data_IF_297635513822
#
_entry.id   IF_297635513822
#
_cell.length_a   1.000
_cell.length_b   1.000
_cell.length_c   1.000
_cell.angle_alpha   90.00
_cell.angle_beta   90.00
_cell.angle_gamma   90.00
#
_symmetry.space_group_name_H-M   'P 1'
#
loop_
_entity.id
_entity.type
_entity.pdbx_description
1 polymer ?
#
# COMPACT_ATOMS: atom_id res chain seq x y z
N UNK A 1 17.63 4.47 2.36
CA UNK A 1 17.59 2.50 2.61
C UNK A 1 17.28 2.89 4.81
N UNK A 2 18.28 3.83 5.18
CA UNK A 2 18.11 3.96 6.21
C UNK A 2 16.95 4.57 6.98
N UNK A 3 16.11 5.66 6.24
CA UNK A 3 14.90 6.18 6.32
C UNK A 3 14.09 5.01 6.08
N UNK A 4 13.89 3.88 6.05
CA UNK A 4 13.37 2.98 5.36
C UNK A 4 13.40 2.08 7.09
N UNK A 5 14.42 1.71 6.75
CA UNK A 5 14.65 0.57 8.22
C UNK A 5 14.13 1.44 9.24
N UNK A 6 14.39 2.46 9.86
CA UNK A 6 13.93 3.78 10.92
C UNK A 6 12.41 3.80 10.94
N UNK A 7 12.14 3.57 9.90
CA UNK A 7 10.69 3.99 9.81
C UNK A 7 10.16 2.53 9.92
N UNK A 8 10.87 1.29 9.24
CA UNK A 8 10.26 0.11 9.80
C UNK A 8 10.45 -0.54 11.35
N UNK A 9 11.42 0.08 11.93
CA UNK A 9 11.21 -0.16 13.46
C UNK A 9 10.25 0.88 14.38
N UNK A 10 9.81 1.62 13.58
CA UNK A 10 8.72 2.35 14.36
C UNK A 10 7.39 2.16 14.19
N UNK A 11 7.15 1.92 12.94
CA UNK A 11 6.14 1.69 12.05
C UNK A 11 5.49 0.28 12.61
N UNK A 12 6.30 -1.04 12.02
CA UNK A 12 6.30 -2.11 12.56
C UNK A 12 5.41 -2.18 13.95
N UNK A 13 6.22 -2.10 14.67
CA UNK A 13 5.87 -2.54 16.14
C UNK A 13 4.94 -1.64 17.04
N UNK A 14 4.62 -0.57 16.39
CA UNK A 14 3.54 0.31 17.17
C UNK A 14 2.14 -0.43 16.27
N UNK A 15 2.07 -0.65 14.63
CA UNK A 15 0.93 -1.25 14.20
C UNK A 15 0.38 -2.29 14.57
N UNK A 16 1.71 -3.34 15.39
CA UNK A 16 1.22 -5.05 15.64
C UNK A 16 0.42 -4.54 17.17
N UNK A 17 1.41 -3.48 17.69
CA UNK A 17 0.70 -3.50 19.83
C UNK A 17 -1.11 -2.68 19.44
N UNK A 18 -0.76 -1.60 18.47
CA UNK A 18 -2.31 -1.27 18.09
C UNK A 18 -3.51 -2.06 17.55
N UNK A 19 -2.86 -2.73 16.95
CA UNK A 19 -3.87 -3.90 15.82
C UNK A 19 -3.68 -4.72 16.95
N UNK A 20 -3.26 -5.79 18.01
CA UNK A 20 -2.94 -6.35 19.39
C UNK A 20 -4.40 -6.06 20.11
N UNK A 21 -3.99 -4.39 20.48
CA UNK A 21 -4.86 -4.07 21.79
C UNK A 21 -6.78 -3.97 21.09
N UNK A 22 -6.76 -3.71 19.91
CA UNK A 22 -7.56 -4.11 19.04
C UNK A 22 -8.46 -4.96 18.72
N UNK A 23 -8.01 -5.63 18.49
CA UNK A 23 -8.02 -7.97 17.97
C UNK A 23 -8.74 -7.48 18.94
N UNK A 24 -7.72 -7.92 20.39
CA UNK A 24 -8.42 -7.88 21.98
C UNK A 24 -9.32 -7.59 21.97
N UNK A 25 -9.85 -5.90 21.97
CA UNK A 25 -11.40 -5.36 22.37
C UNK A 25 -12.29 -6.09 21.25
N UNK A 26 -12.19 -6.29 19.96
CA UNK A 26 -13.20 -6.68 19.31
C UNK A 26 -13.59 -8.34 19.51
N UNK A 27 -12.14 -9.09 20.03
CA UNK A 27 -12.91 -10.44 20.34
C UNK A 27 -13.69 -10.79 21.85
N UNK A 28 -13.56 -9.41 22.27
CA UNK A 28 -13.93 -9.83 24.09
C UNK A 28 -15.82 -9.58 23.62
N UNK A 29 -15.37 -8.22 22.67
CA UNK A 29 -17.09 -8.10 21.96
C UNK A 29 -17.77 -9.13 21.18
N UNK A 30 -16.84 -10.07 20.56
CA UNK A 30 -17.49 -11.19 20.00
C UNK A 30 -18.29 -12.21 20.13
N UNK A 31 -16.91 -12.72 21.54
CA UNK A 31 -17.22 -13.50 22.53
C UNK A 31 -18.08 -13.20 23.60
N UNK A 32 -18.93 -12.35 23.91
CA UNK A 32 -19.55 -11.83 24.49
C UNK A 32 -21.07 -11.56 23.56
N UNK A 33 -20.90 -11.73 22.56
CA UNK A 33 -21.93 -12.28 21.41
C UNK A 33 -23.36 -10.89 20.92
N UNK A 34 -22.15 -9.46 21.51
CA UNK A 34 -22.71 -8.11 20.84
C UNK A 34 -22.42 -7.47 19.88
N UNK A 35 -20.97 -8.55 19.19
CA UNK A 35 -20.60 -8.00 17.61
C UNK A 35 -20.76 -9.50 17.10
N UNK A 36 -21.43 -9.43 15.80
CA UNK A 36 -21.50 -10.26 15.04
C UNK A 36 -21.06 -10.27 13.90
N UNK A 37 -20.07 -11.33 13.12
CA UNK A 37 -19.75 -11.06 11.47
C UNK A 37 -21.09 -10.78 10.86
N UNK A 38 -21.07 -8.59 10.50
CA UNK A 38 -21.45 -8.98 8.53
C UNK A 38 -21.03 -9.38 7.89
N UNK A 39 -21.31 -10.03 6.90
CA UNK A 39 -20.80 -10.51 5.66
C UNK A 39 -19.41 -9.46 5.27
N UNK A 40 -18.05 -10.11 5.35
CA UNK A 40 -17.62 -9.45 4.92
C UNK A 40 -16.13 -10.63 3.84
N UNK A 41 -16.40 -11.06 2.80
CA UNK A 41 -15.49 -12.19 2.40
C UNK A 41 -14.68 -11.05 1.71
N UNK A 42 -13.56 -11.00 2.23
CA UNK A 42 -12.33 -10.86 1.64
C UNK A 42 -11.31 -11.81 2.31
N UNK A 43 -11.08 -12.59 1.83
CA UNK A 43 -10.10 -12.84 1.57
C UNK A 43 -9.12 -12.69 0.81
N UNK A 44 -7.64 -12.46 1.24
CA UNK A 44 -6.21 -12.17 0.55
C UNK A 44 -5.30 -12.86 1.12
N UNK A 45 -4.90 -13.83 0.23
CA UNK A 45 -4.06 -14.71 0.11
C UNK A 45 -2.72 -13.72 -0.15
N UNK A 46 -2.35 -12.82 1.29
CA UNK A 46 -1.32 -12.17 1.31
C UNK A 46 -0.25 -12.67 0.70
N UNK A 47 0.90 -13.73 0.39
CA UNK A 47 1.55 -14.76 0.04
C UNK A 47 1.81 -14.43 -1.63
N UNK A 48 0.48 -14.17 -2.36
CA UNK A 48 0.45 -14.18 -3.92
C UNK A 48 -0.16 -12.81 -4.48
N UNK A 49 -0.22 -11.56 -3.46
CA UNK A 49 -0.67 -10.68 -3.72
C UNK A 49 -2.25 -10.72 -4.80
N UNK A 50 -2.85 -11.68 -4.25
CA UNK A 50 -4.78 -11.88 -4.84
C UNK A 50 -5.17 -11.11 -3.62
N UNK A 51 -5.44 -10.09 -3.92
CA UNK A 51 -6.72 -9.25 -3.82
C UNK A 51 -8.22 -10.47 -4.52
N UNK A 52 -8.47 -11.01 -3.55
CA UNK A 52 -9.84 -11.95 -3.61
C UNK A 52 -10.90 -10.55 -3.25
N UNK A 53 -11.00 -10.14 -4.80
CA UNK A 53 -12.15 -8.70 -4.45
C UNK A 53 -13.87 -9.42 -3.84
N UNK A 54 -13.58 -9.45 -2.48
CA UNK A 54 -14.94 -9.92 -2.22
C UNK A 54 -16.40 -8.70 -2.14
N UNK A 55 -15.88 -8.08 -3.53
CA UNK A 55 -17.09 -7.32 -3.90
C UNK A 55 -16.96 -7.71 -5.40
N UNK A 56 -18.06 -8.40 -5.74
CA UNK A 56 -18.47 -8.57 -7.37
C UNK A 56 -18.74 -7.46 -7.58
N UNK A 57 -17.75 -6.54 -7.96
CA UNK A 57 -18.27 -5.09 -8.56
C UNK A 57 -18.91 -5.65 -10.25
N UNK A 58 -20.22 -5.85 -10.34
CA UNK A 58 -20.60 -6.11 -11.37
C UNK A 58 -19.58 -5.72 -12.61
N UNK A 59 -19.08 -6.38 -13.79
CA UNK A 59 -18.13 -6.51 -14.94
C UNK A 59 -18.68 -5.03 -15.11
N UNK A 60 -18.17 -4.02 -15.21
CA UNK A 60 -18.06 -2.68 -15.70
C UNK A 60 -17.63 -2.89 -17.65
N UNK A 61 -18.44 -3.09 -18.19
CA UNK A 61 -17.78 -3.28 -19.46
C UNK A 61 -16.37 -2.91 -19.83
N UNK A 62 -15.59 -2.94 -20.35
CA UNK A 62 -14.70 -2.71 -20.91
C UNK A 62 -14.48 -2.26 -22.25
N UNK A 63 -14.08 -1.06 -22.01
CA UNK A 63 -14.19 -0.29 -23.78
C UNK A 63 -13.24 -1.12 -24.87
N UNK A 64 -12.22 -1.96 -24.09
CA UNK A 64 -11.74 -3.14 -25.15
C UNK A 64 -11.92 -4.46 -24.62
N UNK A 65 -12.13 -5.61 -25.16
CA UNK A 65 -12.51 -6.75 -25.24
C UNK A 65 -10.98 -7.35 -24.73
N UNK A 66 -11.19 -8.59 -23.70
CA UNK A 66 -9.77 -8.92 -23.44
C UNK A 66 -9.46 -9.58 -24.30
N UNK A 67 -8.42 -9.71 -24.66
CA UNK A 67 -7.47 -10.38 -25.79
C UNK A 67 -7.66 -12.25 -25.39
N UNK A 68 -8.09 -12.49 -26.84
CA UNK A 68 -8.14 -14.18 -27.01
C UNK A 68 -6.45 -14.65 -25.81
N UNK A 69 -6.82 -15.89 -25.13
CA UNK A 69 -6.12 -16.43 -24.41
C UNK A 69 -4.87 -16.79 -25.35
N UNK A 70 -4.61 -17.11 -26.08
CA UNK A 70 -4.05 -17.52 -27.22
C UNK A 70 -2.85 -16.57 -27.57
N UNK A 71 -3.37 -15.13 -27.33
CA UNK A 71 -2.54 -14.11 -27.35
C UNK A 71 -2.25 -13.45 -26.31
N UNK A 72 -2.47 -13.44 -25.31
CA UNK A 72 -2.81 -13.16 -23.80
C UNK A 72 -1.59 -13.75 -23.19
N UNK A 73 -0.53 -14.17 -23.53
CA UNK A 73 1.11 -14.39 -23.09
C UNK A 73 1.52 -13.88 -22.56
N UNK A 74 2.42 -14.83 -21.69
CA UNK A 74 3.21 -13.66 -20.68
C UNK A 74 4.13 -12.25 -20.97
N UNK A 75 4.67 -12.76 -22.04
CA UNK A 75 5.38 -11.53 -23.08
C UNK A 75 4.48 -10.59 -23.15
N UNK A 76 3.31 -10.79 -24.05
CA UNK A 76 2.58 -9.51 -24.46
C UNK A 76 2.10 -8.91 -23.40
N UNK A 77 2.03 -9.42 -21.65
CA UNK A 77 1.24 -9.12 -20.97
C UNK A 77 2.24 -7.81 -20.14
N UNK A 78 3.29 -8.18 -20.36
CA UNK A 78 4.83 -7.14 -19.72
C UNK A 78 4.80 -6.33 -21.45
N UNK A 79 4.77 -6.67 -22.69
CA UNK A 79 4.92 -5.71 -23.14
C UNK A 79 4.00 -4.00 -23.69
N UNK A 80 2.75 -5.12 -23.23
CA UNK A 80 1.60 -3.55 -22.74
C UNK A 80 2.36 -3.08 -21.27
N UNK A 81 2.76 -3.21 -20.50
CA UNK A 81 2.87 -2.58 -18.98
C UNK A 81 3.94 -2.09 -19.25
N UNK A 82 5.26 -2.61 -20.23
CA UNK A 82 6.18 -1.74 -20.40
C UNK A 82 6.20 -0.57 -21.43
N UNK A 83 5.33 -0.84 -22.37
CA UNK A 83 4.55 0.10 -23.35
C UNK A 83 4.28 1.57 -22.66
N UNK A 84 3.04 1.43 -21.58
CA UNK A 84 2.62 2.11 -20.89
C UNK A 84 3.38 2.89 -19.64
N UNK A 85 4.10 2.21 -19.47
CA UNK A 85 5.37 2.69 -18.96
C UNK A 85 6.39 3.63 -18.85
N UNK A 86 6.54 3.31 -20.46
CA UNK A 86 7.45 4.24 -21.69
C UNK A 86 7.10 5.42 -21.60
N UNK A 87 5.47 5.56 -21.98
CA UNK A 87 4.79 6.67 -22.45
C UNK A 87 4.90 7.73 -20.84
N UNK A 88 4.53 7.16 -19.83
CA UNK A 88 4.59 7.76 -18.53
C UNK A 88 6.22 8.16 -18.31
N UNK A 89 7.36 7.74 -18.71
CA UNK A 89 8.67 8.24 -18.55
C UNK A 89 8.82 9.83 -19.79
N UNK A 90 8.10 9.34 -20.98
CA UNK A 90 7.99 10.18 -21.73
C UNK A 90 7.41 11.52 -21.04
N UNK A 91 6.23 11.78 -20.96
CA UNK A 91 5.36 12.42 -20.10
C UNK A 91 6.27 13.51 -18.77
N UNK A 92 6.53 12.39 -17.95
CA UNK A 92 7.42 13.11 -16.83
C UNK A 92 8.73 14.07 -17.26
N UNK A 93 9.29 14.10 -18.51
CA UNK A 93 10.01 14.61 -19.18
C UNK A 93 9.56 16.32 -19.44
N UNK A 94 7.90 16.18 -19.28
CA UNK A 94 6.99 17.50 -20.47
C UNK A 94 7.40 18.61 -19.25
N UNK A 95 7.70 19.92 -18.68
CA UNK A 95 7.59 20.69 -18.36
C UNK A 95 5.88 21.33 -18.37
N UNK A 96 5.40 21.42 -17.47
CA UNK A 96 3.70 21.46 -18.02
C UNK A 96 4.10 23.81 -17.78
N UNK A 97 3.92 24.20 -19.24
CA UNK A 97 3.55 25.73 -19.36
C UNK A 97 2.75 27.15 -18.11
N UNK A 98 3.58 27.51 -17.70
CA UNK A 98 2.62 28.18 -16.58
C UNK A 98 2.46 27.68 -14.96
N UNK A 99 3.06 26.49 -14.66
CA UNK A 99 3.43 26.02 -13.16
C UNK A 99 4.87 25.79 -13.01
N UNK A 100 5.86 25.98 -14.52
CA UNK A 100 7.21 25.67 -14.50
C UNK A 100 8.08 24.55 -13.30
N UNK A 101 6.50 23.25 -13.26
CA UNK A 101 6.81 22.54 -12.53
C UNK A 101 6.76 21.04 -13.32
N UNK A 102 8.29 20.19 -13.25
CA UNK A 102 7.98 18.64 -13.90
C UNK A 102 7.12 17.77 -12.94
N UNK A 103 6.37 17.18 -13.18
CA UNK A 103 5.80 16.09 -12.68
C UNK A 103 6.09 14.92 -12.65
N UNK A 104 6.72 13.72 -11.90
CA UNK A 104 7.75 13.06 -11.65
C UNK A 104 6.94 11.95 -12.59
N UNK A 105 7.51 11.06 -13.35
CA UNK A 105 7.07 10.15 -14.41
C UNK A 105 6.18 8.82 -13.62
N UNK A 106 6.75 8.80 -12.27
CA UNK A 106 6.04 7.64 -11.52
C UNK A 106 4.78 8.05 -11.18
N UNK A 107 4.27 9.41 -11.39
CA UNK A 107 2.73 9.95 -11.45
C UNK A 107 2.40 9.80 -12.56
N UNK A 108 2.78 9.79 -13.72
CA UNK A 108 1.93 9.79 -15.13
C UNK A 108 1.62 8.42 -15.16
N UNK A 109 2.73 7.70 -14.86
CA UNK A 109 2.73 6.00 -14.25
C UNK A 109 1.39 5.49 -13.69
N UNK A 110 1.10 5.70 -12.87
CA UNK A 110 -0.30 5.65 -11.81
C UNK A 110 -1.28 5.86 -12.30
N UNK A 111 -1.21 7.25 -12.85
CA UNK A 111 -2.56 7.62 -13.77
C UNK A 111 -2.92 6.68 -14.77
N UNK A 112 -1.93 6.19 -16.07
CA UNK A 112 -1.75 5.94 -17.10
C UNK A 112 -2.36 4.63 -16.22
N UNK A 113 -1.60 3.69 -15.49
CA UNK A 113 -1.88 2.58 -15.35
C UNK A 113 -3.72 2.52 -14.98
N UNK A 114 -4.19 2.98 -14.15
CA UNK A 114 -5.60 3.47 -13.62
C UNK A 114 -6.05 3.51 -14.68
N UNK A 115 -5.97 4.57 -16.25
CA UNK A 115 -6.85 4.69 -17.02
C UNK A 115 -6.85 3.42 -18.01
N UNK A 116 -5.46 2.92 -18.41
CA UNK A 116 -5.35 2.03 -18.95
C UNK A 116 -5.71 0.66 -18.59
N UNK A 117 -5.78 0.06 -17.53
CA UNK A 117 -6.84 -0.67 -16.91
C UNK A 117 -8.61 -1.00 -16.93
N UNK A 118 -8.79 0.18 -16.93
CA UNK A 118 -10.01 0.76 -16.66
C UNK A 118 -10.57 0.70 -18.36
N UNK A 119 -9.53 1.05 -18.40
CA UNK A 119 -10.04 1.00 -20.77
C UNK A 119 -10.20 -0.66 -21.40
N UNK A 120 -9.27 -1.27 -20.06
CA UNK A 120 -9.26 -3.08 -20.47
C UNK A 120 -7.82 -3.00 -21.37
N UNK A 121 -6.98 -2.33 -21.47
CA UNK A 121 -5.79 -2.61 -22.42
C UNK A 121 -5.02 -3.19 -21.78
N UNK A 122 -4.76 -2.80 -19.83
CA UNK A 122 -3.93 -3.50 -18.76
C UNK A 122 -4.79 -4.62 -18.49
N UNK A 123 -4.50 -5.79 -18.31
CA UNK A 123 -4.92 -6.80 -17.01
C UNK A 123 -4.81 -6.36 -15.88
N UNK A 124 -6.27 -6.78 -15.21
CA UNK A 124 -5.74 -6.47 -13.68
C UNK A 124 -4.59 -7.61 -13.29
N UNK A 125 -4.17 -7.36 -11.85
CA UNK A 125 -3.15 -7.95 -11.43
C UNK A 125 -1.99 -8.22 -12.81
N UNK A 126 -1.48 -7.66 -13.65
CA UNK A 126 -0.88 -7.69 -14.68
C UNK A 126 0.33 -8.62 -14.58
N UNK A 127 1.46 -8.44 -13.32
CA UNK A 127 2.02 -9.27 -12.82
C UNK A 127 2.17 -10.45 -12.28
N UNK A 128 1.46 -10.67 -11.73
CA UNK A 128 0.88 -12.11 -11.06
C UNK A 128 0.49 -13.03 -12.39
N UNK A 129 -0.46 -12.51 -13.21
CA UNK A 129 -0.62 -13.20 -14.10
C UNK A 129 0.21 -13.45 -15.42
N UNK A 130 1.19 -12.59 -15.34
CA UNK A 130 2.41 -12.91 -16.02
C UNK A 130 3.71 -13.85 -15.20
N UNK A 131 3.12 -14.17 -14.01
CA UNK A 131 3.90 -14.85 -13.32
C UNK A 131 5.15 -13.77 -12.83
N UNK A 132 5.25 -12.42 -13.19
CA UNK A 132 6.48 -11.94 -13.02
C UNK A 132 6.48 -11.02 -12.25
N UNK A 133 6.06 -11.39 -10.71
CA UNK A 133 5.83 -9.95 -10.04
C UNK A 133 7.38 -10.72 -8.92
N UNK A 134 7.59 -11.48 -8.60
CA UNK A 134 8.73 -11.62 -8.16
C UNK A 134 10.07 -11.00 -8.73
N UNK A 135 10.15 -11.35 -10.23
CA UNK A 135 11.59 -10.76 -10.52
C UNK A 135 11.70 -9.09 -10.61
N UNK A 136 10.45 -8.63 -11.16
CA UNK A 136 10.33 -7.01 -11.07
C UNK A 136 10.07 -6.58 -9.56
N UNK A 137 9.50 -7.37 -8.35
CA UNK A 137 10.32 -6.74 -7.74
C UNK A 137 11.32 -6.66 -7.11
N UNK A 138 12.19 -7.93 -7.15
CA UNK A 138 14.03 -8.56 -6.92
C UNK A 138 14.58 -6.84 -7.77
N UNK A 139 13.96 -7.18 -9.19
CA UNK A 139 14.77 -5.20 -9.68
C UNK A 139 14.49 -3.89 -9.47
N UNK A 140 13.40 -3.95 -8.36
CA UNK A 140 12.90 -2.98 -7.77
C UNK A 140 13.74 -3.07 -6.65
N UNK A 141 14.01 -3.89 -6.19
CA UNK A 141 15.11 -4.02 -4.96
C UNK A 141 16.60 -3.54 -5.28
N UNK A 142 16.83 -4.24 -6.33
CA UNK A 142 18.28 -4.04 -6.77
C UNK A 142 18.33 -2.10 -6.83
N UNK A 143 17.39 -2.09 -7.38
CA UNK A 143 17.41 -0.33 -7.94
C UNK A 143 17.62 0.46 -7.06
N UNK A 144 16.39 0.08 -5.79
CA UNK A 144 16.92 1.38 -4.70
C UNK A 144 18.23 1.03 -3.65
N UNK A 145 19.11 -0.40 -4.22
CA UNK A 145 20.03 -0.61 -3.31
C UNK A 145 20.80 0.17 -4.17
N UNK A 146 21.16 0.18 -5.41
CA UNK A 146 21.86 1.09 -6.35
C UNK A 146 21.80 2.56 -5.79
N UNK A 147 21.02 3.01 -5.27
CA UNK A 147 20.88 4.52 -4.77
C UNK A 147 21.66 4.75 -3.17
N UNK A 148 22.06 3.42 -2.79
CA UNK A 148 23.39 3.29 -1.55
C UNK A 148 24.60 3.75 -2.10
N UNK A 149 24.96 3.62 -2.84
CA UNK A 149 26.17 3.50 -3.60
C UNK A 149 26.97 4.61 -3.09
N UNK A 150 26.41 5.71 -2.95
CA UNK A 150 27.36 6.89 -2.68
C UNK A 150 27.18 7.15 -1.01
N UNK A 151 26.22 6.36 0.09
CA UNK A 151 26.15 6.46 1.25
C UNK A 151 27.33 6.46 1.81
N UNK A 152 28.34 6.94 2.60
CA UNK A 152 29.26 7.03 3.48
C UNK A 152 28.89 6.75 4.85
N UNK A 153 29.59 5.96 5.72
CA UNK A 153 28.91 6.01 7.08
C UNK A 153 28.87 7.17 8.04
N UNK A 154 29.93 8.54 7.43
CA UNK A 154 29.63 9.55 8.64
C UNK A 154 28.21 10.14 7.99
N UNK A 155 28.17 9.73 6.53
CA UNK A 155 26.63 10.68 6.03
C UNK A 155 25.68 10.41 6.59
N UNK A 156 25.79 8.70 6.58
CA UNK A 156 24.62 8.39 7.36
C UNK A 156 24.78 8.49 9.36
N UNK A 157 25.65 8.33 9.68
CA UNK A 157 25.67 9.44 11.25
C UNK A 157 25.03 10.62 11.41
N UNK A 158 25.54 11.37 10.28
CA UNK A 158 25.04 12.49 10.45
C UNK A 158 23.25 12.75 10.11
N UNK A 159 22.94 11.97 9.44
CA UNK A 159 21.35 11.95 9.10
C UNK A 159 20.60 11.42 10.13
N UNK A 160 20.75 10.36 11.10
CA UNK A 160 20.55 9.33 11.66
C UNK A 160 19.38 10.15 12.82
N UNK A 161 20.01 10.92 13.71
CA UNK A 161 19.37 12.34 14.38
C UNK A 161 18.51 12.95 14.30
N UNK A 162 18.75 13.69 13.17
CA UNK A 162 17.35 14.62 12.38
C UNK A 162 16.08 13.57 11.64
N UNK A 163 16.64 12.47 11.87
CA UNK A 163 15.54 11.73 10.78
C UNK A 163 14.74 10.84 11.91
N UNK A 164 15.70 10.41 13.36
CA UNK A 164 14.58 10.14 13.99
C UNK A 164 13.72 11.03 14.82
N UNK A 165 14.18 12.37 14.67
CA UNK A 165 13.13 12.99 15.22
C UNK A 165 12.26 13.69 14.41
N UNK A 166 12.24 13.61 12.71
CA UNK A 166 10.96 13.99 12.08
C UNK A 166 10.01 12.45 12.46
N UNK A 167 10.91 11.30 12.67
CA UNK A 167 9.80 10.29 12.85
C UNK A 167 8.96 10.41 13.80
N UNK A 168 9.54 10.78 15.01
CA UNK A 168 9.06 10.72 16.63
C UNK A 168 7.78 11.95 17.09
N UNK A 169 8.29 13.11 15.62
CA UNK A 169 7.52 14.23 15.36
C UNK A 169 6.43 13.41 14.65
N UNK A 170 6.38 13.25 13.52
CA UNK A 170 5.71 12.74 12.44
C UNK A 170 4.48 11.75 12.65
N UNK A 171 5.18 10.67 13.61
CA UNK A 171 4.21 9.57 14.26
C UNK A 171 3.65 10.19 15.49
N UNK A 172 4.20 11.50 16.79
CA UNK A 172 3.38 11.54 17.54
C UNK A 172 1.71 13.25 16.50
N UNK A 173 2.40 13.80 15.71
CA UNK A 173 1.20 14.52 14.69
C UNK A 173 0.55 13.48 14.13
N UNK A 174 0.78 12.19 13.52
CA UNK A 174 -0.25 11.65 13.22
C UNK A 174 -1.46 10.99 14.24
N UNK A 175 -0.47 10.22 16.03
CA UNK A 175 -1.06 10.02 16.86
C UNK A 175 -2.44 11.02 16.78
N UNK A 176 -2.06 12.20 17.49
CA UNK A 176 -3.36 13.43 17.16
C UNK A 176 -4.02 14.06 16.65
N UNK A 177 -3.63 13.97 15.04
CA UNK A 177 -5.20 13.82 13.74
C UNK A 177 -5.91 12.76 13.71
N UNK A 178 -4.85 11.66 14.26
CA UNK A 178 -5.95 10.28 14.03
C UNK A 178 -7.08 10.00 15.76
N UNK A 179 -7.11 10.50 16.44
CA UNK A 179 -7.53 11.14 17.82
C UNK A 179 -8.43 12.07 17.41
N UNK A 180 -8.05 13.06 16.72
CA UNK A 180 -9.34 13.92 16.29
C UNK A 180 -10.41 12.74 15.13
N UNK A 181 -9.86 12.76 13.70
CA UNK A 181 -10.70 11.97 13.41
C UNK A 181 -10.87 10.60 13.60
N UNK A 182 -10.39 9.48 13.89
CA UNK A 182 -11.39 8.96 14.84
C UNK A 182 -12.63 9.03 15.34
N UNK A 183 -12.70 9.96 16.24
CA UNK A 183 -13.81 11.26 17.14
C UNK A 183 -14.68 11.45 16.35
N UNK A 184 -14.41 12.10 15.40
CA UNK A 184 -15.12 12.59 14.26
C UNK A 184 -16.15 11.49 13.75
N UNK A 185 -15.33 10.45 13.55
CA UNK A 185 -16.28 9.30 12.37
C UNK A 185 -16.49 8.59 13.39
N UNK A 186 -16.12 8.51 14.89
CA UNK A 186 -17.01 7.36 15.62
C UNK A 186 -16.12 5.93 15.42
N UNK A 187 -14.76 5.88 14.97
CA UNK A 187 -14.39 4.60 14.47
C UNK A 187 -13.18 4.54 15.72
N UNK A 188 -12.70 3.32 16.33
CA UNK A 188 -11.74 2.98 16.66
C UNK A 188 -10.50 3.93 16.82
N UNK A 189 -9.85 4.54 17.51
CA UNK A 189 -8.55 5.08 17.62
C UNK A 189 -7.50 4.29 17.28
N UNK A 190 -7.23 2.67 17.68
CA UNK A 190 -6.52 2.19 17.49
C UNK A 190 -6.43 1.62 15.92
N UNK A 191 -7.25 1.18 15.79
CA UNK A 191 -7.31 0.99 14.51
C UNK A 191 -7.44 2.33 13.14
N UNK A 192 -7.99 2.78 13.77
CA UNK A 192 -7.48 4.46 13.10
C UNK A 192 -5.93 5.02 12.78
N UNK A 193 -5.33 4.96 13.69
CA UNK A 193 -3.80 4.94 14.07
C UNK A 193 -3.19 3.95 13.41
N UNK A 194 -3.16 2.77 13.57
CA UNK A 194 -2.55 1.40 12.99
C UNK A 194 -3.23 1.76 11.33
N UNK A 195 -3.94 2.10 10.52
CA UNK A 195 -4.24 2.47 9.62
C UNK A 195 -3.68 3.48 8.93
N UNK A 196 -3.09 4.65 9.53
CA UNK A 196 -2.01 5.86 9.64
C UNK A 196 -1.09 5.91 9.42
N UNK A 197 -0.16 4.34 10.01
CA UNK A 197 0.73 3.78 10.52
C UNK A 197 0.99 3.23 9.30
N UNK A 198 0.66 2.88 8.33
CA UNK A 198 1.08 1.86 7.83
C UNK A 198 1.64 2.98 5.87
N UNK A 199 1.45 4.55 6.31
CA UNK A 199 1.84 5.56 5.95
C UNK A 199 3.31 5.29 5.86
N UNK A 200 4.16 4.75 6.88
CA UNK A 200 5.16 4.11 6.95
C UNK A 200 6.54 3.58 6.14
N UNK A 201 5.42 2.46 5.86
CA UNK A 201 5.37 0.99 5.18
C UNK A 201 4.77 0.48 4.36
N UNK A 202 3.82 0.57 4.08
CA UNK A 202 2.84 0.55 2.94
C UNK A 202 2.17 -0.76 2.97
N UNK A 203 2.24 -1.15 1.51
CA UNK A 203 1.62 -2.55 1.11
C UNK A 203 3.03 -3.04 0.40
N UNK A 204 2.86 -4.46 0.63
CA UNK A 204 2.29 -5.28 0.81
C UNK A 204 2.33 -5.69 2.71
N UNK A 205 3.57 -5.26 3.44
CA UNK A 205 3.61 -5.51 4.70
C UNK A 205 2.78 -5.27 6.09
N UNK A 206 1.87 -4.34 5.56
CA UNK A 206 0.37 -4.13 6.60
C UNK A 206 -0.65 -4.81 6.33
N UNK A 207 -0.99 -5.66 5.08
CA UNK A 207 -1.33 -7.19 5.11
C UNK A 207 -1.07 -8.08 5.72
N UNK A 208 0.42 -8.41 5.62
CA UNK A 208 1.01 -9.56 6.72
C UNK A 208 1.00 -9.34 7.63
N UNK A 209 1.29 -8.16 8.64
CA UNK A 209 1.05 -7.90 10.17
C UNK A 209 0.16 -7.72 10.10
N UNK A 210 -0.91 -7.49 9.53
CA UNK A 210 -3.10 -7.68 9.83
C UNK A 210 -3.18 -8.99 9.80
N UNK A 211 -2.46 -9.77 9.27
CA UNK A 211 -3.18 -10.76 8.81
C UNK A 211 -2.50 -12.23 10.30
N UNK A 212 -1.48 -11.93 10.38
CA UNK A 212 -0.28 -12.18 11.41
C UNK A 212 -1.00 -12.09 12.89
N UNK A 213 -1.73 -10.95 13.03
CA UNK A 213 -1.56 -10.50 14.13
C UNK A 213 -3.48 -11.26 14.46
N UNK A 214 -4.11 -11.36 13.35
CA UNK A 214 -5.76 -11.81 13.52
C UNK A 214 -5.54 -13.20 13.72
N UNK A 215 -4.27 -13.93 12.73
CA UNK A 215 -3.97 -15.49 13.25
C UNK A 215 -3.62 -15.82 14.37
N UNK A 216 -2.78 -14.77 15.77
CA UNK A 216 -1.81 -15.13 16.67
C UNK A 216 -3.04 -15.04 17.59
N UNK A 217 -4.04 -14.04 17.54
CA UNK A 217 -5.14 -13.53 18.53
C UNK A 217 -6.25 -14.48 18.73
N UNK A 218 -6.43 -15.13 17.10
CA UNK A 218 -8.01 -16.33 17.13
C UNK A 218 -7.32 -17.12 17.63
N UNK A 219 -8.70 -18.17 18.29
CA UNK A 219 -8.63 -19.04 18.41
C UNK A 219 -9.68 -19.99 18.10
N UNK A 220 -10.30 -19.99 17.22
CA UNK A 220 -10.79 -20.31 16.09
C UNK A 220 -11.09 -20.02 15.02
N UNK A 221 -11.35 -20.61 13.82
CA UNK A 221 -11.27 -20.23 12.54
C UNK A 221 -12.29 -19.03 11.96
N UNK A 222 -13.63 -19.34 12.93
CA UNK A 222 -14.68 -17.78 13.29
C UNK A 222 -14.08 -17.08 13.45
N UNK A 223 -13.35 -16.81 14.90
CA UNK A 223 -12.61 -15.58 15.01
C UNK A 223 -11.71 -15.00 13.97
N UNK A 224 -10.91 -15.78 13.47
CA UNK A 224 -9.62 -15.35 12.49
C UNK A 224 -10.55 -14.33 11.29
N UNK A 225 -11.91 -15.39 10.84
CA UNK A 225 -12.58 -14.75 9.59
C UNK A 225 -13.50 -13.33 10.52
N UNK A 226 -13.49 -13.10 11.62
CA UNK A 226 -14.37 -11.99 12.44
C UNK A 226 -13.49 -10.93 12.13
N UNK A 227 -11.98 -11.14 12.59
CA UNK A 227 -11.01 -10.12 12.92
C UNK A 227 -10.55 -10.25 11.85
N UNK A 228 -10.24 -10.50 10.65
CA UNK A 228 -9.62 -10.03 9.20
C UNK A 228 -11.09 -9.33 8.48
N UNK A 229 -12.00 -9.81 8.67
CA UNK A 229 -13.04 -8.64 7.83
C UNK A 229 -13.36 -7.83 8.71
N UNK A 230 -12.91 -6.86 10.32
CA UNK A 230 -12.77 -5.89 10.82
C UNK A 230 -11.89 -5.29 10.39
N UNK A 231 -10.53 -4.99 10.87
CA UNK A 231 -9.11 -4.99 10.87
C UNK A 231 -8.82 -5.17 9.52
N UNK A 232 -8.57 -6.17 8.20
CA UNK A 232 -8.21 -6.21 7.31
C UNK A 232 -8.36 -5.08 6.34
N UNK A 233 -9.77 -5.29 5.42
CA UNK A 233 -9.97 -3.82 4.83
C UNK A 233 -9.26 -2.16 4.97
N UNK A 234 -9.63 -1.83 6.31
CA UNK A 234 -9.06 -0.55 6.67
C UNK A 234 -7.78 -0.07 6.51
N UNK A 235 -6.60 -1.35 6.57
CA UNK A 235 -5.77 -1.36 6.86
C UNK A 235 -4.86 -1.69 5.13
N UNK A 236 -5.45 -2.13 4.38
CA UNK A 236 -5.68 -2.39 2.83
C UNK A 236 -5.59 -1.36 2.25
N UNK A 237 -6.79 -0.53 2.60
CA UNK A 237 -7.17 0.47 2.44
C UNK A 237 -5.70 2.22 2.41
N UNK A 238 -5.58 2.14 3.89
CA UNK A 238 -5.10 2.79 4.28
C UNK A 238 -3.21 2.80 3.44
N UNK A 239 -3.12 1.01 3.21
CA UNK A 239 -1.59 1.21 2.85
C UNK A 239 -1.47 1.34 1.35
N UNK A 240 -2.87 1.13 0.40
CA UNK A 240 -2.69 1.36 -1.40
C UNK A 240 -3.19 2.86 -0.95
N UNK A 241 -3.51 3.82 -0.02
CA UNK A 241 -3.93 5.03 -0.49
C UNK A 241 -2.85 6.14 0.23
N UNK A 242 -2.17 5.77 1.40
CA UNK A 242 -1.32 6.64 1.64
C UNK A 242 -0.24 6.63 0.90
N UNK A 243 0.42 5.20 0.84
CA UNK A 243 2.47 5.24 0.29
C UNK A 243 1.96 5.27 -1.48
N UNK A 244 1.02 4.08 -2.24
CA UNK A 244 1.18 4.38 -2.71
C UNK A 244 0.63 6.03 -3.69
N UNK A 245 -0.18 6.31 -3.09
CA UNK A 245 -1.69 7.17 -4.00
C UNK A 245 -0.18 8.50 -3.92
N UNK A 246 -0.91 9.15 -2.52
CA UNK A 246 -0.78 9.75 -1.74
C UNK A 246 0.71 10.33 -1.68
N UNK A 247 1.93 9.61 -1.94
CA UNK A 247 3.26 9.62 -1.46
C UNK A 247 4.03 9.86 -2.70
N UNK A 248 3.36 9.41 -3.71
CA UNK A 248 3.78 9.82 -4.62
C UNK A 248 3.59 10.86 -6.01
N UNK A 249 2.11 11.36 -5.69
CA UNK A 249 1.89 12.82 -5.96
C UNK A 249 2.68 14.24 -5.16
N UNK A 250 2.44 13.37 -3.89
CA UNK A 250 3.46 14.50 -3.08
C UNK A 250 5.08 14.64 -2.89
N UNK A 251 5.14 13.47 -3.35
CA UNK A 251 6.87 13.43 -3.42
C UNK A 251 7.21 13.66 -5.02
N UNK A 252 6.29 13.98 -6.34
CA UNK A 252 6.10 14.32 -7.27
C UNK A 252 6.44 16.22 -7.61
N UNK A 253 5.40 16.54 -6.33
CA UNK A 253 5.15 18.13 -6.00
C UNK A 253 7.00 18.39 -5.59
N UNK A 254 7.41 18.05 -4.70
CA UNK A 254 8.09 18.24 -3.86
C UNK A 254 9.79 18.30 -5.15
N UNK A 255 9.75 17.05 -5.72
CA UNK A 255 10.60 16.82 -6.66
C UNK A 255 11.25 18.14 -7.69
N UNK A 256 9.23 18.79 -8.09
CA UNK A 256 9.63 19.96 -8.79
C UNK A 256 10.04 20.73 -8.21
N UNK A 257 10.30 21.37 -7.05
CA UNK A 257 10.12 22.24 -6.37
C UNK A 257 12.19 22.43 -5.92
N UNK A 258 12.39 21.72 -5.93
CA UNK A 258 14.17 21.32 -5.85
C UNK A 258 14.79 21.73 -7.24
#
# INVERSE_FOLDING_TARGET
>A
ITMYCVQGFAGYPLTAVCLQLEGKKLLKGYRSGELKIKGATGGVDAVNGKLEDGTAKAAKKKLLPPLPANWNSTVVMLMKLGFVAWIATQLGGIVIPGINMKISGAVYALILGIIFTTIGFLDENVLNKANSYGIIMFALMMYVFDGLKDCTPDMLASIIGPMILLIVVGVAGMAILCFIVAKVLKMSFLLSFATALTALYGFPPNAVITEATCTALAQTPEEKEFLMSKMFPPMIVGGFTTVTITSVVIAGVFAGML
#
